data_IF_403342339241
#
_entry.id   IF_403342339241
#
_cell.length_a   1.000
_cell.length_b   1.000
_cell.length_c   1.000
_cell.angle_alpha   90.00
_cell.angle_beta   90.00
_cell.angle_gamma   90.00
#
_symmetry.space_group_name_H-M   'P 1'
#
loop_
_entity.id
_entity.type
_entity.pdbx_description
1 polymer ?
#
# COMPACT_ATOMS: atom_id res chain seq x y z
N UNK A 1 31.48 -32.16 -72.10
CA UNK A 1 30.70 -32.53 -70.87
C UNK A 1 31.86 -32.30 -69.86
N UNK A 2 31.84 -31.90 -69.06
CA UNK A 2 31.45 -30.56 -68.47
C UNK A 2 30.11 -30.48 -67.75
N UNK A 3 31.44 -30.82 -66.15
CA UNK A 3 30.42 -30.25 -65.04
C UNK A 3 31.31 -30.29 -63.55
N UNK A 4 31.47 -28.68 -63.83
CA UNK A 4 32.70 -28.43 -62.54
C UNK A 4 32.71 -28.89 -61.18
N UNK A 5 33.62 -29.91 -60.88
CA UNK A 5 33.59 -30.22 -58.90
C UNK A 5 34.02 -28.91 -58.64
N UNK A 6 32.81 -28.23 -57.70
CA UNK A 6 32.73 -27.22 -57.20
C UNK A 6 33.92 -27.23 -55.89
N UNK A 7 34.52 -26.42 -55.80
CA UNK A 7 35.75 -26.33 -54.86
C UNK A 7 34.67 -26.10 -52.99
N UNK A 8 35.53 -26.85 -52.10
CA UNK A 8 35.08 -26.99 -50.92
C UNK A 8 34.65 -25.55 -49.99
N UNK A 9 33.42 -25.63 -49.37
CA UNK A 9 33.42 -24.81 -48.48
C UNK A 9 33.81 -25.27 -47.35
N UNK A 10 35.23 -25.69 -46.67
CA UNK A 10 35.55 -25.66 -45.37
C UNK A 10 35.01 -24.84 -44.75
N UNK A 11 33.01 -25.86 -44.24
CA UNK A 11 32.42 -25.73 -42.85
C UNK A 11 32.79 -25.22 -41.77
N UNK A 12 33.61 -24.10 -41.25
CA UNK A 12 34.83 -23.89 -40.58
C UNK A 12 33.54 -24.19 -39.24
N UNK A 13 33.51 -25.45 -38.59
CA UNK A 13 32.32 -25.42 -37.49
C UNK A 13 32.56 -24.32 -36.48
N UNK A 14 33.66 -23.49 -35.68
CA UNK A 14 34.47 -22.26 -35.28
C UNK A 14 33.19 -21.12 -35.55
N UNK A 15 33.10 -20.91 -36.65
CA UNK A 15 32.08 -19.35 -37.51
C UNK A 15 31.04 -19.80 -37.02
N UNK A 16 30.38 -20.98 -37.35
CA UNK A 16 29.02 -20.94 -37.36
C UNK A 16 28.19 -21.03 -35.64
N UNK A 17 29.35 -21.80 -34.77
CA UNK A 17 28.94 -21.76 -33.49
C UNK A 17 29.68 -20.46 -32.94
N UNK A 18 30.31 -19.15 -33.45
CA UNK A 18 30.33 -18.11 -33.42
C UNK A 18 29.14 -16.88 -33.31
N UNK A 19 28.47 -17.82 -34.53
CA UNK A 19 27.14 -16.84 -35.10
C UNK A 19 26.35 -17.15 -34.76
N UNK A 20 26.35 -18.23 -33.54
CA UNK A 20 25.24 -19.06 -33.35
C UNK A 20 25.14 -18.33 -31.82
N UNK A 21 26.29 -18.16 -31.19
CA UNK A 21 26.36 -17.84 -30.13
C UNK A 21 26.09 -16.41 -29.94
N UNK A 22 26.87 -15.42 -30.80
CA UNK A 22 26.37 -13.84 -31.09
C UNK A 22 24.96 -13.87 -31.25
N UNK A 23 24.29 -14.73 -32.11
CA UNK A 23 22.41 -14.73 -32.04
C UNK A 23 21.65 -14.92 -30.89
N UNK A 24 22.25 -16.08 -30.45
CA UNK A 24 21.76 -16.48 -29.05
C UNK A 24 22.25 -14.76 -27.36
N UNK A 25 22.98 -15.01 -28.09
CA UNK A 25 23.30 -13.47 -26.85
C UNK A 25 22.60 -12.32 -27.56
N UNK A 26 22.20 -11.54 -28.32
CA UNK A 26 21.28 -10.88 -28.58
C UNK A 26 20.02 -10.98 -28.62
N UNK A 27 19.40 -12.40 -28.56
CA UNK A 27 17.76 -12.89 -28.50
C UNK A 27 17.60 -12.48 -26.93
N UNK A 28 19.07 -13.54 -25.82
CA UNK A 28 18.77 -13.03 -24.52
C UNK A 28 19.35 -11.68 -23.55
N UNK A 29 19.67 -10.90 -24.26
CA UNK A 29 19.42 -9.72 -23.83
C UNK A 29 18.12 -8.64 -24.61
N UNK A 30 17.72 -8.91 -25.84
CA UNK A 30 16.32 -8.34 -25.90
C UNK A 30 15.30 -8.94 -25.31
N UNK A 31 15.11 -10.20 -25.08
CA UNK A 31 14.17 -10.75 -24.42
C UNK A 31 14.04 -10.51 -22.89
N UNK A 32 15.66 -10.05 -21.98
CA UNK A 32 15.90 -9.24 -20.62
C UNK A 32 16.06 -7.92 -20.65
N UNK A 33 15.69 -7.28 -21.70
CA UNK A 33 14.82 -5.63 -21.47
C UNK A 33 13.62 -5.83 -21.68
N UNK A 34 13.19 -6.67 -22.67
CA UNK A 34 11.89 -6.54 -22.44
C UNK A 34 11.05 -6.89 -21.22
N UNK A 35 11.87 -7.77 -20.34
CA UNK A 35 11.05 -8.34 -18.97
C UNK A 35 11.42 -7.17 -18.32
N UNK A 36 12.38 -6.78 -18.27
CA UNK A 36 12.51 -5.62 -17.44
C UNK A 36 11.49 -4.08 -16.96
N UNK A 37 11.97 -4.27 -18.73
CA UNK A 37 10.86 -2.81 -18.82
C UNK A 37 9.31 -2.83 -18.47
N UNK A 38 8.92 -4.18 -19.05
CA UNK A 38 7.74 -4.94 -18.24
C UNK A 38 7.57 -4.81 -16.82
N UNK A 39 8.34 -5.43 -15.90
CA UNK A 39 8.28 -5.39 -14.37
C UNK A 39 9.14 -3.70 -13.97
N UNK A 40 9.37 -3.20 -14.56
CA UNK A 40 9.94 -1.82 -14.44
C UNK A 40 8.41 -0.94 -15.03
N UNK A 41 7.67 -1.03 -15.63
CA UNK A 41 6.15 -0.76 -15.61
C UNK A 41 5.51 -1.07 -14.80
N UNK A 42 5.07 -1.72 -14.06
CA UNK A 42 4.24 -2.71 -12.79
C UNK A 42 4.88 -1.88 -11.72
N UNK A 43 6.25 -1.55 -11.25
CA UNK A 43 6.44 -0.69 -10.43
C UNK A 43 6.18 0.64 -10.20
N UNK A 44 6.13 1.50 -11.16
CA UNK A 44 4.64 2.46 -11.38
C UNK A 44 4.06 3.24 -11.03
N UNK A 45 3.37 1.75 -10.84
CA UNK A 45 1.78 2.17 -10.22
C UNK A 45 1.75 2.05 -8.58
N UNK A 46 3.05 1.92 -8.17
CA UNK A 46 2.76 1.90 -6.85
C UNK A 46 3.25 3.27 -6.22
N UNK A 47 4.16 3.76 -6.55
CA UNK A 47 4.16 5.34 -7.05
C UNK A 47 3.26 6.53 -6.67
N UNK A 48 1.97 6.03 -7.47
CA UNK A 48 0.69 7.06 -7.72
C UNK A 48 -0.19 6.79 -6.73
N UNK A 49 -0.32 5.82 -5.83
CA UNK A 49 -1.10 5.85 -5.18
C UNK A 49 -0.77 6.28 -3.94
N UNK A 50 0.23 6.73 -3.99
CA UNK A 50 1.10 7.39 -2.61
C UNK A 50 0.10 8.71 -2.54
N UNK A 51 0.22 9.59 -4.10
CA UNK A 51 0.27 10.92 -3.99
C UNK A 51 -1.49 11.22 -4.19
N UNK A 52 -2.16 10.78 -4.41
CA UNK A 52 -3.22 11.46 -4.73
C UNK A 52 -4.98 11.33 -3.57
N UNK A 53 -4.61 10.90 -2.76
CA UNK A 53 -5.05 11.67 -1.56
C UNK A 53 -4.28 12.00 -0.44
N UNK A 54 -3.62 13.27 0.25
CA UNK A 54 -3.49 13.74 1.01
C UNK A 54 -4.59 14.02 2.19
N UNK A 55 -4.45 12.55 2.90
CA UNK A 55 -5.57 12.59 3.82
C UNK A 55 -4.98 14.04 5.15
N UNK A 56 -6.18 14.96 5.32
CA UNK A 56 -5.76 15.96 5.92
C UNK A 56 -6.83 15.26 7.33
N UNK A 57 -6.43 15.36 8.55
CA UNK A 57 -6.88 14.77 9.50
C UNK A 57 -6.59 16.71 10.56
N UNK A 58 -8.24 16.13 10.78
CA UNK A 58 -8.76 17.31 12.19
C UNK A 58 -8.01 16.92 13.11
N UNK A 59 -7.26 17.59 13.85
CA UNK A 59 -6.60 17.55 14.99
C UNK A 59 -7.11 18.76 16.04
N UNK A 60 -7.10 18.49 17.54
CA UNK A 60 -7.25 19.13 18.37
C UNK A 60 -6.12 19.95 18.85
N UNK A 61 -5.34 20.77 18.96
CA UNK A 61 -3.99 20.85 19.80
C UNK A 61 -4.22 22.71 20.19
N UNK A 62 -3.53 22.51 21.73
CA UNK A 62 -3.84 23.95 22.37
C UNK A 62 -5.47 24.52 22.46
N UNK A 63 -6.51 23.20 22.54
CA UNK A 63 -7.83 23.80 22.45
C UNK A 63 -8.49 24.28 20.96
N UNK A 64 -7.74 24.60 20.09
CA UNK A 64 -8.45 24.85 18.78
C UNK A 64 -7.83 23.76 18.14
N UNK A 65 -9.15 23.49 16.60
CA UNK A 65 -9.47 22.54 15.91
C UNK A 65 -8.38 23.12 14.57
N UNK A 66 -7.45 22.45 14.43
CA UNK A 66 -6.64 22.45 12.87
C UNK A 66 -6.45 21.47 12.04
N UNK A 67 -6.34 21.54 11.05
CA UNK A 67 -6.35 20.42 9.87
C UNK A 67 -4.57 20.36 9.52
N UNK A 68 -4.12 19.35 9.84
CA UNK A 68 -3.01 18.68 9.70
C UNK A 68 -2.96 17.82 8.40
N UNK A 69 -1.84 17.57 7.75
CA UNK A 69 -1.60 16.20 7.05
C UNK A 69 -1.29 14.90 7.80
N UNK A 70 -2.16 14.37 7.15
CA UNK A 70 -2.20 12.62 8.13
C UNK A 70 -0.55 12.74 8.90
N UNK A 71 0.52 12.85 7.70
CA UNK A 71 1.80 12.68 8.78
C UNK A 71 2.46 13.74 9.28
N UNK A 72 2.06 14.59 9.84
CA UNK A 72 2.13 15.33 11.16
C UNK A 72 1.12 14.95 12.36
N UNK A 73 0.74 13.98 11.94
CA UNK A 73 -0.37 13.45 13.02
C UNK A 73 0.71 12.63 14.31
N UNK A 74 0.60 13.03 15.75
CA UNK A 74 1.66 12.07 16.25
C UNK A 74 0.88 11.20 17.21
N UNK A 75 1.63 11.05 18.10
CA UNK A 75 1.08 9.60 19.10
C UNK A 75 0.50 10.67 20.86
N UNK A 76 -0.59 10.96 20.35
CA UNK A 76 -0.98 11.63 21.95
C UNK A 76 -1.91 12.86 21.20
N UNK A 77 -2.12 12.86 20.33
CA UNK A 77 -2.81 13.72 19.94
C UNK A 77 -4.03 13.59 19.72
N UNK A 78 -5.01 14.41 19.57
CA UNK A 78 -6.53 14.27 19.83
C UNK A 78 -7.12 14.77 18.40
N UNK A 79 -7.77 13.61 18.36
CA UNK A 79 -8.39 13.71 16.45
C UNK A 79 -9.79 13.76 16.80
N UNK A 80 -10.45 14.36 16.06
CA UNK A 80 -12.00 14.79 15.29
C UNK A 80 -11.94 13.88 14.24
N UNK A 81 -13.26 12.93 14.21
CA UNK A 81 -13.15 12.13 13.12
C UNK A 81 -14.50 12.70 12.62
N UNK A 82 -15.25 12.54 11.18
CA UNK A 82 -16.98 12.98 11.14
C UNK A 82 -16.92 11.86 9.64
N UNK A 83 -18.15 11.34 9.84
CA UNK A 83 -19.30 10.70 8.64
C UNK A 83 -18.65 11.23 7.18
N UNK A 84 -17.89 10.67 6.58
CA UNK A 84 -16.84 10.45 4.97
C UNK A 84 -15.63 10.65 4.89
N UNK A 85 -14.86 10.80 6.28
CA UNK A 85 -13.47 10.93 6.42
C UNK A 85 -12.90 9.75 6.88
N UNK A 86 -11.91 9.89 6.36
CA UNK A 86 -10.80 8.50 6.71
C UNK A 86 -10.17 8.65 8.18
N UNK A 87 -9.82 7.40 8.21
CA UNK A 87 -9.26 7.73 10.40
C UNK A 87 -8.07 7.89 9.65
N UNK A 88 -6.99 8.51 10.18
CA UNK A 88 -5.53 8.73 9.77
C UNK A 88 -4.44 7.85 10.75
N UNK A 89 -4.75 7.58 11.87
CA UNK A 89 -4.21 7.02 12.64
C UNK A 89 -5.22 5.44 13.57
N UNK A 90 -4.50 5.01 14.26
CA UNK A 90 -5.36 3.90 15.07
C UNK A 90 -5.51 5.14 16.30
N UNK A 91 -6.21 5.25 16.41
CA UNK A 91 -6.93 6.02 17.63
C UNK A 91 -8.17 5.36 18.02
N UNK A 92 -8.00 5.98 20.23
CA UNK A 92 -8.27 5.40 21.35
C UNK A 92 -9.96 6.43 21.44
N UNK A 93 -10.85 5.91 20.80
CA UNK A 93 -12.18 6.95 20.97
C UNK A 93 -12.74 7.41 22.23
N UNK A 94 -12.70 8.66 22.61
CA UNK A 94 -12.93 9.09 23.98
C UNK A 94 -14.52 9.76 24.01
N UNK A 95 -15.12 10.15 23.27
CA UNK A 95 -16.37 10.72 22.54
C UNK A 95 -16.53 10.03 21.28
N UNK A 96 -18.34 9.91 21.00
CA UNK A 96 -18.40 9.29 19.96
C UNK A 96 -20.33 9.81 20.46
N UNK A 97 -20.74 9.93 18.77
CA UNK A 97 -22.09 10.21 18.60
C UNK A 97 -22.63 9.84 17.37
N UNK A 98 -23.28 8.76 17.20
CA UNK A 98 -23.80 8.12 16.74
C UNK A 98 -22.22 7.44 15.22
N UNK A 99 -20.87 7.48 15.76
CA UNK A 99 -20.20 7.63 14.76
C UNK A 99 -19.98 5.36 15.08
N UNK A 100 -20.01 5.04 13.08
CA UNK A 100 -20.42 4.36 12.74
C UNK A 100 -19.33 4.40 12.03
N UNK A 101 -17.96 2.85 11.88
CA UNK A 101 -16.68 3.08 10.71
C UNK A 101 -17.10 1.77 9.81
N UNK A 102 -16.29 1.71 8.69
CA UNK A 102 -16.14 0.15 7.92
C UNK A 102 -14.74 -0.24 8.19
N UNK A 103 -14.86 -1.49 8.34
CA UNK A 103 -13.69 -2.20 9.01
C UNK A 103 -13.29 -2.93 7.95
N UNK A 104 -14.25 -3.03 6.49
CA UNK A 104 -13.93 -3.82 5.34
C UNK A 104 -12.44 -4.12 4.93
N UNK A 105 -11.42 -2.94 5.05
CA UNK A 105 -10.04 -2.95 4.94
C UNK A 105 -9.51 -3.79 5.82
N UNK A 106 -9.69 -4.13 7.17
CA UNK A 106 -9.18 -5.02 7.91
C UNK A 106 -9.71 -6.13 8.53
N UNK A 107 -11.31 -6.60 8.19
CA UNK A 107 -12.02 -7.88 8.18
C UNK A 107 -12.52 -8.87 7.00
N UNK A 108 -12.51 -7.60 5.67
CA UNK A 108 -13.49 -7.78 4.59
C UNK A 108 -14.80 -7.85 4.61
N UNK A 109 -15.44 -7.26 6.06
CA UNK A 109 -16.62 -7.23 6.37
C UNK A 109 -17.13 -5.69 5.75
N UNK A 110 -18.26 -5.85 5.28
CA UNK A 110 -18.66 -3.75 4.86
C UNK A 110 -19.40 -3.37 5.91
N UNK A 111 -20.52 -4.52 6.23
CA UNK A 111 -20.90 -3.85 7.66
C UNK A 111 -20.53 -2.99 8.65
N UNK A 112 -21.34 -1.57 8.74
CA UNK A 112 -21.04 -0.53 9.69
C UNK A 112 -21.00 -0.74 11.20
N UNK A 113 -19.73 -0.77 11.54
CA UNK A 113 -19.53 -1.39 13.05
C UNK A 113 -20.10 0.23 13.85
N UNK A 114 -20.42 -0.24 14.83
CA UNK A 114 -20.63 0.93 15.91
C UNK A 114 -19.40 1.62 16.91
N UNK A 115 -18.97 2.64 16.95
CA UNK A 115 -17.79 2.88 17.61
C UNK A 115 -18.15 3.26 19.01
N UNK A 116 -18.08 3.58 20.11
CA UNK A 116 -18.13 3.74 21.66
C UNK A 116 -16.96 4.07 22.57
N UNK A 117 -16.99 5.17 23.64
CA UNK A 117 -15.68 5.26 24.01
C UNK A 117 -15.73 4.42 25.19
N UNK A 118 -16.89 2.82 25.65
CA UNK A 118 -16.19 2.42 26.64
C UNK A 118 -15.72 1.08 25.89
N UNK A 119 -14.96 0.49 26.71
CA UNK A 119 -14.52 -1.28 26.26
C UNK A 119 -15.52 -2.28 26.14
N UNK A 120 -15.53 -2.89 25.26
CA UNK A 120 -16.49 -3.93 25.13
C UNK A 120 -16.09 -5.36 24.58
N UNK A 121 -14.64 -5.54 24.29
CA UNK A 121 -14.57 -6.91 24.62
C UNK A 121 -12.81 -6.48 25.00
N UNK A 122 -12.14 -7.33 25.30
CA UNK A 122 -10.59 -7.78 26.02
C UNK A 122 -9.52 -7.69 24.45
N UNK A 123 -10.24 -8.08 23.04
CA UNK A 123 -9.26 -8.26 22.14
C UNK A 123 -9.47 -6.55 21.53
N UNK A 124 -8.38 -5.97 20.85
CA UNK A 124 -8.14 -4.85 20.45
C UNK A 124 -9.24 -4.64 19.15
N UNK A 125 -9.23 -6.10 18.05
CA UNK A 125 -9.81 -5.47 17.16
C UNK A 125 -11.30 -5.40 17.23
N UNK A 126 -11.98 -6.31 18.09
CA UNK A 126 -13.42 -6.32 18.40
C UNK A 126 -13.73 -5.56 19.06
N UNK A 127 -12.97 -4.56 19.76
CA UNK A 127 -13.91 -3.43 20.72
C UNK A 127 -13.99 -2.40 19.89
N UNK A 128 -15.16 -1.71 20.56
CA UNK A 128 -15.82 -0.52 19.56
C UNK A 128 -15.16 0.97 20.29
N UNK A 129 -13.69 0.83 21.61
CA UNK A 129 -13.51 2.09 21.67
C UNK A 129 -12.05 2.32 20.60
N UNK A 130 -11.81 1.44 20.09
CA UNK A 130 -10.86 1.70 18.91
C UNK A 130 -10.85 2.11 17.62
N UNK A 131 -10.46 2.73 16.80
CA UNK A 131 -11.21 2.79 15.14
C UNK A 131 -9.06 2.94 14.47
N UNK A 132 -9.35 2.09 13.57
CA UNK A 132 -7.50 1.63 12.63
C UNK A 132 -7.73 2.45 11.68
N UNK A 133 -6.30 2.32 11.18
CA UNK A 133 -5.63 3.41 10.16
C UNK A 133 -6.57 2.60 8.72
N UNK A 134 -6.74 3.29 7.49
CA UNK A 134 -7.40 2.73 6.50
C UNK A 134 -8.90 2.59 6.41
N UNK A 135 -9.35 2.54 7.73
CA UNK A 135 -10.93 2.21 8.13
C UNK A 135 -11.71 3.91 8.01
N UNK A 136 -13.10 3.63 7.18
CA UNK A 136 -13.24 5.06 6.82
C UNK A 136 -14.72 5.41 8.48
N UNK A 137 -15.35 6.33 8.42
CA UNK A 137 -16.04 6.73 9.30
C UNK A 137 -17.52 7.16 7.91
N UNK A 138 -18.55 5.99 8.44
CA UNK A 138 -19.12 5.84 7.67
C UNK A 138 -20.52 7.04 7.93
N UNK A 139 -20.38 7.72 9.35
CA UNK A 139 -21.36 8.12 9.75
C UNK A 139 -21.00 8.70 11.20
N UNK A 140 -21.81 9.74 11.50
CA UNK A 140 -21.53 10.37 13.00
C UNK A 140 -20.48 11.39 12.93
N UNK A 141 -20.27 11.64 14.61
CA UNK A 141 -18.52 12.22 14.38
C UNK A 141 -18.05 11.64 15.81
N UNK A 142 -16.93 10.79 15.86
CA UNK A 142 -16.14 10.58 17.16
C UNK A 142 -14.75 11.28 17.00
N UNK A 143 -14.38 11.43 18.83
CA UNK A 143 -13.31 12.09 19.28
C UNK A 143 -12.16 10.96 19.41
N UNK A 144 -11.11 10.91 19.23
CA UNK A 144 -9.94 10.13 20.20
C UNK A 144 -8.43 10.24 20.11
N UNK A 145 -8.22 9.78 21.28
CA UNK A 145 -6.44 9.84 20.75
C UNK A 145 -5.68 9.26 20.20
N UNK A 146 -4.72 9.82 19.85
CA UNK A 146 -3.86 9.13 18.68
C UNK A 146 -3.08 7.95 19.40
N UNK A 147 -3.08 6.41 19.35
CA UNK A 147 -2.19 5.43 19.87
C UNK A 147 -1.34 4.93 19.26
N UNK A 148 -1.37 4.69 17.50
CA UNK A 148 -0.40 4.82 16.84
C UNK A 148 -0.21 4.91 15.23
N UNK A 149 0.66 5.64 14.96
CA UNK A 149 1.18 6.50 13.63
C UNK A 149 1.43 5.14 13.28
N UNK A 150 1.90 5.32 11.68
CA UNK A 150 2.67 5.03 10.69
C UNK A 150 2.56 3.29 10.96
N UNK A 151 3.92 2.49 10.63
CA UNK A 151 4.33 1.29 10.56
C UNK A 151 3.81 0.30 11.74
N UNK A 152 3.86 1.68 12.57
CA UNK A 152 3.00 1.06 14.27
C UNK A 152 1.70 0.46 14.28
N UNK A 153 1.04 1.14 13.66
CA UNK A 153 -0.30 0.77 13.41
C UNK A 153 -0.79 -0.58 13.13
N UNK A 154 -2.00 -0.97 13.60
CA UNK A 154 -2.48 -2.48 13.07
C UNK A 154 -2.31 -2.83 11.79
N UNK A 155 -2.61 -2.12 10.89
CA UNK A 155 -2.73 -1.93 9.41
C UNK A 155 -0.85 -1.97 8.62
N UNK A 156 -0.27 -0.95 8.86
CA UNK A 156 1.14 -0.41 8.94
C UNK A 156 1.67 -1.87 9.26
N UNK A 157 1.52 -2.73 10.41
CA UNK A 157 2.54 -3.66 10.76
C UNK A 157 2.41 -4.83 9.61
N UNK A 158 0.85 -5.19 9.25
CA UNK A 158 -0.11 -6.18 8.15
C UNK A 158 0.77 -5.98 7.11
N UNK A 159 1.09 -4.11 6.42
CA UNK A 159 1.52 -3.40 5.30
C UNK A 159 3.30 -4.51 5.35
N UNK A 160 3.90 -3.93 6.58
CA UNK A 160 5.29 -4.02 6.80
C UNK A 160 5.74 -5.37 6.40
N UNK A 161 4.67 -6.35 6.46
CA UNK A 161 4.74 -8.01 6.83
C UNK A 161 4.55 -8.50 5.14
N UNK A 162 3.57 -8.24 4.89
CA UNK A 162 3.02 -7.95 2.99
C UNK A 162 4.40 -7.81 1.98
N UNK A 163 5.26 -6.44 2.65
CA UNK A 163 6.00 -5.93 1.75
C UNK A 163 7.49 -7.07 1.55
N UNK A 164 7.70 -7.69 2.85
CA UNK A 164 8.22 -8.70 3.12
C UNK A 164 9.98 -8.04 2.58
N UNK A 165 10.27 -6.83 3.45
CA UNK A 165 11.57 -6.30 3.89
C UNK A 165 11.76 -6.98 5.80
#
# INVERSE_FOLDING_TARGET
MLCPRLPGTEDDPSRDNLYLGIVLAAVVIITGCFSYYQEAKSSKIMESFKNMVPQQALVIREGEKMQLNAEDVVVGDLVEVKGGDRVPADLRIISAHGCKVDNSSLTGESEPQTRSPDCTHDNPLETRNITFFSTNCVEGTARGVVIATGDRTVMGRIATLASGL
#
